data_IF_581616395402
#
_entry.id   IF_581616395402
#
_cell.length_a   1.000
_cell.length_b   1.000
_cell.length_c   1.000
_cell.angle_alpha   90.00
_cell.angle_beta   90.00
_cell.angle_gamma   90.00
#
_symmetry.space_group_name_H-M   'P 1'
#
loop_
_entity.id
_entity.type
_entity.pdbx_description
1 polymer ?
#
# COMPACT_ATOMS: atom_id res chain seq x y z
N UNK A 1 -0.41 -9.59 0.62
CA UNK A 1 -1.12 -11.02 0.62
C UNK A 1 -1.60 -10.94 -0.77
N UNK A 2 -2.53 -9.90 -1.08
CA UNK A 2 -3.85 -10.06 -1.71
C UNK A 2 -3.41 -10.15 -2.94
N UNK A 3 -2.12 -9.79 -3.50
CA UNK A 3 -2.26 -9.51 -5.11
C UNK A 3 -1.26 -10.61 -5.65
N UNK A 4 -1.16 -11.52 -5.05
CA UNK A 4 -0.10 -12.87 -5.42
C UNK A 4 -0.86 -14.36 -5.51
N UNK A 5 -1.27 -14.85 -6.42
CA UNK A 5 -1.70 -16.85 -6.07
C UNK A 5 -0.72 -16.77 -4.98
N UNK A 6 -1.41 -17.32 -3.99
CA UNK A 6 -0.60 -18.47 -2.77
C UNK A 6 0.13 -18.47 -1.96
N UNK A 7 0.63 -16.48 -2.02
CA UNK A 7 1.24 -16.02 -1.15
C UNK A 7 0.29 -15.87 0.30
N UNK A 8 1.05 -16.19 1.35
CA UNK A 8 0.57 -15.71 3.02
C UNK A 8 0.89 -15.32 3.93
N UNK A 9 0.30 -13.63 4.76
CA UNK A 9 0.75 -12.34 5.44
C UNK A 9 1.84 -13.44 6.27
N UNK A 10 1.27 -14.86 6.58
CA UNK A 10 2.73 -15.28 7.46
C UNK A 10 4.27 -15.27 6.85
N UNK A 11 4.21 -15.90 5.39
CA UNK A 11 5.00 -15.58 4.49
C UNK A 11 5.82 -14.45 4.05
N UNK A 12 5.40 -13.06 3.88
CA UNK A 12 5.08 -11.97 4.17
C UNK A 12 6.12 -11.35 5.15
N UNK A 13 5.65 -11.89 6.55
CA UNK A 13 6.07 -11.32 7.76
C UNK A 13 7.05 -12.32 8.27
N UNK A 14 7.70 -13.05 7.83
CA UNK A 14 8.75 -13.87 7.67
C UNK A 14 9.96 -13.11 6.61
N UNK A 15 9.45 -12.70 5.92
CA UNK A 15 10.58 -11.85 4.94
C UNK A 15 10.89 -10.69 5.44
N UNK A 16 10.00 -9.82 5.77
CA UNK A 16 10.03 -8.62 6.83
C UNK A 16 11.03 -8.56 7.77
N UNK A 17 11.02 -9.40 8.22
CA UNK A 17 11.93 -10.19 9.23
C UNK A 17 13.56 -10.02 8.83
N UNK A 18 13.68 -10.61 7.84
CA UNK A 18 15.07 -11.39 7.07
C UNK A 18 15.45 -9.63 7.02
N UNK A 19 14.25 -9.10 5.93
CA UNK A 19 15.01 -8.00 5.19
C UNK A 19 15.56 -6.68 6.45
N UNK A 20 14.53 -7.00 7.33
CA UNK A 20 14.99 -5.89 8.72
C UNK A 20 16.34 -6.03 9.32
N UNK A 21 16.56 -7.78 9.26
CA UNK A 21 17.98 -7.68 10.12
C UNK A 21 19.01 -7.50 9.22
N UNK A 22 18.81 -7.49 7.79
CA UNK A 22 19.91 -6.97 7.07
C UNK A 22 20.01 -5.29 6.83
N UNK A 23 19.14 -4.21 7.82
CA UNK A 23 19.09 -3.09 7.55
C UNK A 23 18.22 -2.71 6.62
N UNK A 24 17.66 -3.27 5.87
CA UNK A 24 16.68 -3.08 4.49
C UNK A 24 15.48 -2.72 4.52
N UNK A 25 14.92 -1.94 3.98
CA UNK A 25 13.12 -1.75 3.43
C UNK A 25 12.27 -2.37 2.96
N UNK A 26 11.41 -3.11 3.66
CA UNK A 26 10.46 -3.99 2.90
C UNK A 26 9.66 -3.05 1.49
N UNK A 27 9.32 -3.59 1.03
CA UNK A 27 7.94 -2.59 -0.15
C UNK A 27 7.15 -3.69 -1.02
N UNK A 28 6.00 -3.44 -0.30
CA UNK A 28 4.71 -4.38 -1.25
C UNK A 28 3.95 -3.02 -2.63
N UNK A 29 3.64 -3.96 -3.53
CA UNK A 29 2.73 -3.60 -4.62
C UNK A 29 1.58 -3.97 -4.85
N UNK A 30 0.17 -2.80 -4.89
CA UNK A 30 -0.94 -3.12 -5.15
C UNK A 30 -0.42 -3.17 -6.82
N UNK A 31 -0.61 -4.45 -7.77
CA UNK A 31 -0.88 -4.06 -9.36
C UNK A 31 -1.24 -5.11 -9.34
N UNK A 32 -1.11 -5.57 -10.91
CA UNK A 32 -1.55 -6.81 -11.56
C UNK A 32 -3.41 -6.26 -12.01
N UNK A 33 -3.55 -5.05 -12.64
CA UNK A 33 -4.60 -4.55 -12.46
C UNK A 33 -5.75 -3.99 -11.40
N UNK A 34 -5.16 -4.98 -10.63
CA UNK A 34 -5.61 -4.30 -8.77
C UNK A 34 -5.73 -3.22 -8.11
N UNK A 35 -4.90 -2.51 -8.73
CA UNK A 35 -4.57 -0.96 -8.07
C UNK A 35 -6.27 -0.05 -8.79
N UNK A 36 -6.82 -0.75 -10.00
CA UNK A 36 -8.20 -0.07 -10.30
C UNK A 36 -9.04 -0.91 -9.93
N UNK A 37 -8.88 -1.85 -9.14
CA UNK A 37 -10.39 -2.11 -7.79
C UNK A 37 -10.95 -1.07 -7.16
N UNK A 38 -12.16 -1.20 -6.63
CA UNK A 38 -12.44 -0.09 -5.95
C UNK A 38 -12.05 -0.39 -4.39
N UNK A 39 -12.44 0.83 -3.60
CA UNK A 39 -11.53 1.28 -2.30
C UNK A 39 -11.87 0.08 -1.40
N UNK A 40 -12.93 -1.14 -1.36
CA UNK A 40 -12.34 -1.65 -0.29
C UNK A 40 -11.66 -2.66 -0.50
N UNK A 41 -11.34 -3.32 -1.15
CA UNK A 41 -10.61 -3.78 -2.30
C UNK A 41 -9.33 -3.40 -1.62
N UNK A 42 -9.29 -2.42 -2.20
CA UNK A 42 -7.73 -1.11 -1.45
C UNK A 42 -7.27 -1.19 -0.42
N UNK A 43 -8.41 -0.88 0.48
CA UNK A 43 -8.29 -0.80 2.03
C UNK A 43 -7.58 -2.03 2.44
N UNK A 44 -8.59 -3.27 2.15
CA UNK A 44 -7.64 -4.70 2.61
C UNK A 44 -6.85 -5.11 2.29
N UNK A 45 -6.20 -5.00 1.06
CA UNK A 45 -4.77 -4.60 0.42
C UNK A 45 -3.68 -4.22 1.41
N UNK A 46 -4.05 -3.21 1.34
CA UNK A 46 -3.07 -2.17 2.28
C UNK A 46 -3.19 -2.44 3.57
N UNK A 47 -4.10 -2.89 4.05
CA UNK A 47 -4.05 -3.56 5.80
C UNK A 47 -3.30 -4.76 6.12
N UNK A 48 -3.74 -5.53 4.89
CA UNK A 48 -2.77 -7.06 4.72
C UNK A 48 -1.36 -6.44 4.90
N UNK A 49 -1.40 -5.46 3.34
CA UNK A 49 0.66 -5.47 4.10
C UNK A 49 0.93 -4.89 5.13
N UNK A 50 0.37 -3.99 5.65
CA UNK A 50 0.64 -2.95 6.98
C UNK A 50 0.61 -4.06 8.28
N UNK A 51 -0.48 -5.35 8.03
CA UNK A 51 -0.19 -6.05 9.23
C UNK A 51 0.82 -6.73 9.07
N UNK A 52 1.53 -7.56 7.72
CA UNK A 52 2.37 -8.20 7.37
C UNK A 52 3.91 -7.65 8.04
N UNK A 53 4.05 -6.06 7.94
CA UNK A 53 5.17 -5.61 8.60
C UNK A 53 5.96 -4.78 7.29
N UNK A 54 5.61 -4.62 6.37
CA UNK A 54 5.73 -4.07 4.98
C UNK A 54 6.23 -2.33 5.61
N UNK A 55 7.12 -1.95 5.07
CA UNK A 55 7.09 -0.70 5.53
C UNK A 55 6.89 0.07 4.39
N UNK A 56 7.13 -0.06 3.28
CA UNK A 56 6.48 1.09 1.72
C UNK A 56 5.63 0.12 1.22
N UNK A 57 4.50 1.11 0.85
CA UNK A 57 2.98 0.87 0.52
C UNK A 57 3.18 1.33 -1.47
N UNK A 58 3.40 0.44 -1.94
CA UNK A 58 3.30 0.95 -3.51
C UNK A 58 1.96 0.76 -4.18
N UNK A 59 1.38 1.52 -4.99
CA UNK A 59 0.19 1.34 -5.63
C UNK A 59 0.53 1.53 -7.35
N UNK A 60 0.40 1.00 -8.10
CA UNK A 60 0.46 0.75 -9.58
C UNK A 60 -0.29 2.17 -9.87
N UNK A 61 0.05 2.20 -11.26
CA UNK A 61 -0.38 3.72 -12.42
C UNK A 61 -1.19 2.92 -13.33
N UNK A 62 -1.66 1.86 -13.88
CA UNK A 62 -2.43 1.13 -14.54
C UNK A 62 -3.95 1.99 -15.30
N UNK A 63 -4.15 2.84 -13.86
CA UNK A 63 -5.60 3.49 -14.30
C UNK A 63 -5.33 4.72 -15.40
N UNK A 64 -6.63 5.31 -15.82
CA UNK A 64 -6.27 6.15 -17.04
C UNK A 64 -5.56 7.09 -16.88
N UNK A 65 -4.85 7.33 -17.81
CA UNK A 65 -3.39 8.47 -17.97
C UNK A 65 -2.68 8.39 -16.55
N UNK A 66 -1.92 6.96 -16.61
CA UNK A 66 -0.89 6.56 -16.18
C UNK A 66 -1.15 6.88 -14.72
N UNK A 67 -2.39 7.08 -13.86
CA UNK A 67 -2.13 7.08 -12.22
C UNK A 67 -3.15 5.99 -11.99
N UNK A 68 -2.49 5.80 -10.51
CA UNK A 68 -3.84 5.00 -9.94
C UNK A 68 -5.31 6.30 -9.44
N UNK A 69 -6.55 5.41 -9.44
CA UNK A 69 -7.21 5.99 -8.94
C UNK A 69 -7.12 7.54 -8.22
N UNK A 70 -7.33 8.42 -8.02
CA UNK A 70 -7.14 9.49 -6.97
C UNK A 70 -7.88 8.74 -5.80
N UNK A 71 -9.34 8.32 -5.72
CA UNK A 71 -9.79 7.48 -4.48
C UNK A 71 -9.15 6.47 -3.95
N UNK A 72 -8.49 5.68 -4.68
CA UNK A 72 -7.77 4.58 -4.08
C UNK A 72 -6.19 4.78 -3.67
N UNK A 73 -5.72 6.11 -3.85
CA UNK A 73 -4.64 6.53 -3.27
C UNK A 73 -5.19 6.88 -1.99
N UNK A 74 -5.91 7.53 -1.94
CA UNK A 74 -6.64 8.13 -0.54
C UNK A 74 -7.33 7.39 0.40
N UNK A 75 -7.78 6.16 -0.23
CA UNK A 75 -8.38 5.16 0.54
C UNK A 75 -7.02 4.16 1.13
N UNK A 76 -6.22 3.90 0.52
CA UNK A 76 -4.82 3.19 0.88
C UNK A 76 -4.37 4.52 1.82
N UNK A 77 -4.09 5.77 1.54
CA UNK A 77 -4.06 6.40 2.57
C UNK A 77 -4.67 6.26 3.58
N UNK A 78 -6.18 6.91 4.20
CA UNK A 78 -6.39 6.64 5.24
C UNK A 78 -6.43 5.16 6.06
N UNK A 79 -6.50 4.11 4.88
CA UNK A 79 -6.31 2.63 5.61
C UNK A 79 -4.88 2.65 6.61
N UNK A 80 -4.30 2.98 6.10
CA UNK A 80 -2.70 2.90 6.87
C UNK A 80 -2.40 3.78 7.90
N UNK A 81 -2.46 5.20 7.87
CA UNK A 81 -2.17 6.43 8.72
C UNK A 81 -2.85 7.18 9.22
N UNK A 82 -4.27 6.66 8.54
CA UNK A 82 -5.33 7.66 9.30
C UNK A 82 -6.22 8.81 8.34
N UNK A 83 -7.32 9.30 8.93
CA UNK A 83 -7.90 10.04 7.94
C UNK A 83 -7.49 11.79 8.47
N UNK A 84 -7.05 11.57 9.78
CA UNK A 84 -6.11 13.15 10.06
C UNK A 84 -4.83 13.39 9.56
N UNK A 85 -4.56 12.03 9.51
CA UNK A 85 -2.82 12.75 8.87
C UNK A 85 -2.87 12.76 7.22
N UNK A 86 -4.05 11.85 6.94
CA UNK A 86 -4.00 12.02 5.15
C UNK A 86 -4.45 13.14 5.06
N UNK A 87 -5.34 13.75 5.37
CA UNK A 87 -5.82 15.41 5.16
C UNK A 87 -4.67 16.18 5.24
N UNK A 88 -4.16 16.08 6.80
CA UNK A 88 -2.83 16.86 7.17
C UNK A 88 -1.94 16.91 6.28
N UNK A 89 -1.40 15.71 5.00
CA UNK A 89 -0.54 15.16 4.03
C UNK A 89 -0.87 15.76 3.28
N UNK A 90 -2.18 15.78 2.80
CA UNK A 90 -2.54 16.65 1.02
C UNK A 90 -3.07 17.89 1.10
N UNK A 91 -2.95 18.92 2.69
CA UNK A 91 -3.14 19.93 2.81
C UNK A 91 -1.47 20.80 3.09
N UNK A 92 -0.39 20.33 2.83
CA UNK A 92 0.83 20.54 2.80
C UNK A 92 1.18 21.36 1.43
N UNK A 93 1.59 22.18 1.59
CA UNK A 93 2.48 22.88 0.26
C UNK A 93 3.20 21.94 -0.11
N UNK A 94 3.57 21.75 -1.39
CA UNK A 94 4.04 20.81 -2.41
C UNK A 94 5.77 21.32 -2.35
N UNK A 95 5.99 22.84 -2.13
CA UNK A 95 7.56 23.82 -1.57
C UNK A 95 7.55 23.56 -0.18
N UNK A 96 7.53 22.47 0.26
CA UNK A 96 7.97 22.18 1.75
C UNK A 96 9.36 21.33 2.24
#
# INVERSE_FOLDING_TARGET
>A
AGTVPGLQESTITEACKIIKEAGCLSLSAIGTSQETSDTDTIRELALSSKRSGIDIQHIGDAGWGGIAFPENIMAMSVAIRGIRHTYFKMAQSAKR
#
